data_IF_361327875421
#
_entry.id   IF_361327875421
#
_cell.length_a   1.000
_cell.length_b   1.000
_cell.length_c   1.000
_cell.angle_alpha   90.00
_cell.angle_beta   90.00
_cell.angle_gamma   90.00
#
_symmetry.space_group_name_H-M   'P 1'
#
loop_
_entity.id
_entity.type
_entity.pdbx_description
1 polymer ?
#
# COMPACT_ATOMS: atom_id res chain seq x y z
N UNK A 1 13.03 1.24 -44.21
CA UNK A 1 14.69 0.13 -43.71
C UNK A 1 14.04 -1.07 -43.18
N UNK A 2 14.26 -2.01 -43.72
CA UNK A 2 14.07 -3.55 -42.75
C UNK A 2 14.84 -3.61 -42.00
N UNK A 3 16.18 -3.09 -41.92
CA UNK A 3 17.38 -3.31 -41.14
C UNK A 3 17.20 -2.65 -39.67
N UNK A 4 16.05 -1.02 -39.72
CA UNK A 4 15.76 -0.29 -38.43
C UNK A 4 14.71 -0.92 -38.08
N UNK A 5 14.00 -1.53 -38.77
CA UNK A 5 12.66 -2.07 -38.12
C UNK A 5 12.77 -3.33 -37.26
N UNK A 6 13.63 -3.79 -37.97
CA UNK A 6 14.64 -5.47 -37.08
C UNK A 6 15.04 -5.01 -35.65
N UNK A 7 15.93 -3.78 -35.83
CA UNK A 7 16.91 -3.19 -34.45
C UNK A 7 15.68 -2.39 -33.71
N UNK A 8 14.51 -1.75 -33.95
CA UNK A 8 13.48 -1.61 -33.39
C UNK A 8 12.43 -2.78 -32.75
N UNK A 9 12.07 -3.48 -33.30
CA UNK A 9 11.53 -4.99 -32.65
C UNK A 9 12.89 -5.60 -31.95
N UNK A 10 14.10 -5.94 -32.10
CA UNK A 10 14.54 -6.51 -30.99
C UNK A 10 14.40 -5.57 -29.77
N UNK A 11 14.49 -4.19 -29.66
CA UNK A 11 14.94 -3.08 -28.70
C UNK A 11 13.35 -3.58 -27.95
N UNK A 12 12.42 -3.54 -28.59
CA UNK A 12 10.95 -3.56 -28.07
C UNK A 12 10.86 -5.25 -27.34
N UNK A 13 11.22 -5.85 -28.28
CA UNK A 13 11.40 -7.15 -27.52
C UNK A 13 11.79 -7.07 -26.36
N UNK A 14 13.07 -6.56 -26.30
CA UNK A 14 14.11 -6.45 -25.14
C UNK A 14 13.53 -6.21 -23.85
N UNK A 15 13.08 -4.77 -24.19
CA UNK A 15 12.32 -3.93 -23.26
C UNK A 15 10.84 -4.82 -22.79
N UNK A 16 10.28 -4.98 -23.25
CA UNK A 16 9.25 -5.87 -23.15
C UNK A 16 9.79 -7.21 -22.39
N UNK A 17 10.88 -7.40 -22.62
CA UNK A 17 11.53 -8.69 -21.80
C UNK A 17 11.83 -8.03 -20.51
N UNK A 18 12.67 -7.00 -20.20
CA UNK A 18 12.99 -6.76 -19.12
C UNK A 18 11.71 -6.35 -18.12
N UNK A 19 10.70 -5.84 -18.64
CA UNK A 19 9.27 -5.15 -18.22
C UNK A 19 8.76 -6.34 -17.86
N UNK A 20 8.88 -7.51 -17.95
CA UNK A 20 8.18 -8.79 -17.85
C UNK A 20 8.98 -9.79 -16.76
N UNK A 21 10.49 -9.28 -16.96
CA UNK A 21 11.16 -9.79 -15.66
C UNK A 21 10.81 -9.10 -14.22
N UNK A 22 11.00 -7.65 -14.40
CA UNK A 22 11.11 -6.76 -13.33
C UNK A 22 8.98 -6.96 -12.84
N UNK A 23 8.20 -7.36 -13.59
CA UNK A 23 6.83 -7.97 -13.05
C UNK A 23 6.79 -8.71 -12.63
N UNK A 24 7.77 -10.17 -13.16
CA UNK A 24 8.09 -11.31 -12.11
C UNK A 24 8.65 -11.00 -11.14
N UNK A 25 9.56 -10.20 -11.09
CA UNK A 25 10.36 -10.27 -9.66
C UNK A 25 9.34 -9.33 -8.52
N UNK A 26 8.84 -8.10 -8.93
CA UNK A 26 7.41 -7.39 -8.36
C UNK A 26 6.33 -8.56 -7.86
N UNK A 27 6.11 -9.44 -8.27
CA UNK A 27 5.36 -10.62 -8.81
C UNK A 27 5.49 -11.44 -7.18
N UNK A 28 6.64 -12.37 -7.54
CA UNK A 28 7.44 -12.89 -6.43
C UNK A 28 7.51 -12.31 -4.96
N UNK A 29 7.85 -11.02 -5.07
CA UNK A 29 7.92 -9.96 -3.77
C UNK A 29 6.94 -9.94 -3.75
N UNK A 30 5.85 -9.64 -4.04
CA UNK A 30 4.04 -9.37 -3.31
C UNK A 30 3.58 -10.76 -3.14
N UNK A 31 3.56 -12.02 -3.55
CA UNK A 31 3.09 -13.44 -3.52
C UNK A 31 3.98 -13.89 -2.10
N UNK A 32 5.22 -13.22 -1.88
CA UNK A 32 6.32 -13.89 -1.22
C UNK A 32 5.53 -12.96 0.93
N UNK A 33 5.20 -11.89 0.68
CA UNK A 33 4.61 -11.27 1.18
C UNK A 33 3.19 -11.31 1.81
N UNK A 34 2.94 -11.39 0.94
CA UNK A 34 1.31 -12.34 0.91
C UNK A 34 1.32 -13.56 1.93
N UNK A 35 2.33 -14.44 1.38
CA UNK A 35 2.18 -15.67 2.13
C UNK A 35 2.45 -15.77 3.89
N UNK A 36 3.41 -14.41 3.75
CA UNK A 36 3.49 -14.36 5.14
C UNK A 36 2.77 -14.19 5.63
N UNK A 37 1.90 -13.25 5.47
CA UNK A 37 0.86 -12.50 6.18
C UNK A 37 -0.45 -13.38 6.29
N UNK A 38 -0.49 -14.66 5.14
CA UNK A 38 -1.63 -15.54 5.36
C UNK A 38 -0.86 -16.75 6.37
N UNK A 39 0.56 -17.38 6.33
CA UNK A 39 1.07 -18.07 7.17
C UNK A 39 0.33 -18.19 8.83
N UNK A 40 -0.37 -19.05 8.91
CA UNK A 40 -1.01 -19.13 10.86
C UNK A 40 -1.92 -18.49 10.87
N UNK A 41 -2.88 -17.93 10.00
CA UNK A 41 -3.98 -17.64 10.13
C UNK A 41 -5.24 -18.02 9.96
N UNK A 42 -6.11 -18.26 10.25
CA UNK A 42 -7.58 -19.33 10.12
C UNK A 42 -8.11 -18.18 8.71
N UNK A 43 -8.64 -19.48 7.76
CA UNK A 43 -9.19 -18.97 6.89
C UNK A 43 -10.79 -19.38 7.23
N UNK A 44 -11.25 -17.63 6.85
CA UNK A 44 -12.80 -17.72 7.02
C UNK A 44 -13.64 -17.93 5.66
N UNK A 45 -12.88 -17.53 4.46
CA UNK A 45 -13.29 -17.79 3.52
C UNK A 45 -12.22 -18.41 2.26
N UNK A 46 -12.01 -18.69 1.26
CA UNK A 46 -11.20 -19.17 0.17
C UNK A 46 -12.36 -19.74 -1.06
N UNK A 47 -10.77 -20.03 -2.21
CA UNK A 47 -11.20 -20.67 -3.09
C UNK A 47 -12.04 -22.42 -3.02
N UNK A 48 -12.13 -23.03 -3.88
CA UNK A 48 -12.42 -24.44 -3.90
C UNK A 48 -11.18 -25.27 -3.58
N UNK A 49 -11.17 -25.95 -2.35
CA UNK A 49 -10.22 -26.61 -2.15
C UNK A 49 -9.41 -26.32 -0.87
N UNK A 50 -9.76 -25.19 0.30
CA UNK A 50 -9.08 -24.44 1.18
C UNK A 50 -9.88 -24.97 2.15
N UNK A 51 -9.46 -25.69 3.67
CA UNK A 51 -10.53 -25.86 4.64
C UNK A 51 -10.62 -24.26 5.40
N UNK A 52 -11.77 -24.18 5.21
CA UNK A 52 -12.26 -23.05 6.02
C UNK A 52 -12.28 -23.10 7.39
N UNK A 53 -11.85 -22.44 7.80
CA UNK A 53 -11.79 -22.77 10.16
C UNK A 53 -10.59 -23.66 10.18
N UNK A 54 -9.65 -23.96 9.82
CA UNK A 54 -8.27 -24.55 10.41
C UNK A 54 -7.40 -23.42 9.72
N UNK A 55 -5.82 -23.19 10.71
CA UNK A 55 -4.91 -22.22 10.09
C UNK A 55 -4.15 -22.47 8.93
N UNK A 56 -4.12 -21.79 8.17
CA UNK A 56 -3.56 -22.09 7.00
C UNK A 56 -1.93 -22.32 7.28
N UNK A 57 -1.50 -23.49 7.04
CA UNK A 57 0.39 -23.35 6.70
C UNK A 57 0.87 -23.15 5.32
N UNK A 58 1.87 -23.57 4.90
CA UNK A 58 3.13 -23.89 4.75
C UNK A 58 2.33 -24.06 3.16
N UNK A 59 1.96 -26.10 3.23
CA UNK A 59 2.10 -26.52 2.84
C UNK A 59 0.73 -26.31 1.94
N UNK A 60 -0.50 -25.88 2.81
CA UNK A 60 -2.18 -25.36 2.30
C UNK A 60 -1.58 -24.20 1.14
N UNK A 61 -1.06 -23.12 1.71
CA UNK A 61 -0.40 -22.33 0.65
C UNK A 61 0.46 -21.96 -0.83
N UNK A 62 1.17 -23.49 -0.66
CA UNK A 62 1.99 -23.85 -1.76
C UNK A 62 1.30 -24.65 -2.37
N UNK A 63 0.48 -25.31 -2.31
CA UNK A 63 -0.69 -26.36 -3.46
C UNK A 63 -1.83 -25.25 -4.00
N UNK A 64 -2.19 -23.79 -3.44
CA UNK A 64 -3.05 -22.73 -4.49
C UNK A 64 -1.88 -22.07 -5.41
N UNK A 65 -3.29 -21.90 -6.55
CA UNK A 65 -2.77 -21.10 -7.49
C UNK A 65 -2.59 -19.95 -7.32
N UNK A 66 -1.23 -19.28 -7.19
CA UNK A 66 -0.89 -17.43 -7.00
C UNK A 66 -2.07 -16.01 -6.86
N UNK A 67 -2.79 -16.63 -7.86
CA UNK A 67 -4.29 -15.96 -8.10
C UNK A 67 -5.14 -15.79 -6.89
N UNK A 68 -5.20 -16.87 -6.77
CA UNK A 68 -6.25 -17.67 -5.93
C UNK A 68 -5.70 -17.24 -4.19
N UNK A 69 -4.42 -17.14 -3.70
CA UNK A 69 -3.97 -16.33 -2.96
C UNK A 69 -4.79 -15.07 -2.32
N UNK A 70 -4.96 -14.41 -2.88
CA UNK A 70 -5.92 -12.65 -2.90
C UNK A 70 -7.64 -13.38 -2.50
N UNK A 71 -8.19 -14.37 -2.93
CA UNK A 71 -9.82 -14.80 -2.52
C UNK A 71 -9.74 -15.40 -1.38
N UNK A 72 -8.54 -15.60 -0.66
CA UNK A 72 -8.27 -15.98 0.94
C UNK A 72 -8.62 -14.91 1.96
N UNK A 73 -10.09 -15.22 2.15
CA UNK A 73 -10.64 -14.23 3.61
C UNK A 73 -9.84 -15.01 4.93
N UNK A 74 -9.54 -13.96 6.10
CA UNK A 74 -8.87 -14.34 7.13
C UNK A 74 -9.46 -14.02 8.01
N UNK A 75 -10.24 -15.03 9.34
CA UNK A 75 -10.58 -13.83 10.27
C UNK A 75 -10.21 -13.01 11.22
N UNK A 76 -10.12 -11.71 10.94
CA UNK A 76 -9.54 -11.41 11.84
C UNK A 76 -8.50 -9.63 10.86
N UNK A 77 -8.48 -10.04 9.84
CA UNK A 77 -7.44 -8.77 9.03
C UNK A 77 -8.49 -7.72 9.46
N UNK A 78 -8.13 -6.46 9.80
CA UNK A 78 -8.26 -5.25 10.83
C UNK A 78 -8.71 -4.97 9.52
N UNK A 79 -9.41 -4.56 8.41
CA UNK A 79 -9.71 -3.91 7.27
C UNK A 79 -9.08 -2.31 7.25
N UNK A 80 -8.93 -1.67 8.34
CA UNK A 80 -8.61 -0.33 8.47
C UNK A 80 -6.99 -0.74 8.84
N UNK A 81 -6.25 -1.75 9.56
CA UNK A 81 -4.68 -1.39 9.52
C UNK A 81 -4.27 -1.74 8.29
N UNK A 82 -5.00 -2.64 7.48
CA UNK A 82 -4.43 -3.43 6.30
C UNK A 82 -4.53 -2.08 5.22
N UNK A 83 -5.77 -1.28 5.31
CA UNK A 83 -6.38 -0.30 4.15
C UNK A 83 -4.80 0.87 4.68
N UNK A 84 -4.64 1.23 5.96
CA UNK A 84 -3.51 2.40 6.28
C UNK A 84 -2.26 1.93 5.48
N UNK A 85 -1.76 0.01 6.22
CA UNK A 85 -0.65 -0.16 5.41
C UNK A 85 -0.83 -0.12 3.88
N UNK A 86 -1.92 -0.31 3.12
CA UNK A 86 -2.03 -0.10 1.56
C UNK A 86 -1.41 1.31 1.03
N UNK A 87 -2.52 2.64 2.11
CA UNK A 87 -2.22 3.72 1.78
C UNK A 87 -0.91 4.25 1.87
N UNK A 88 0.03 3.42 2.30
CA UNK A 88 1.63 3.99 2.57
C UNK A 88 2.10 3.34 1.34
N UNK A 89 1.80 1.78 0.99
CA UNK A 89 2.70 1.44 0.04
C UNK A 89 2.16 1.85 -1.23
N UNK A 90 0.76 2.75 -1.41
CA UNK A 90 0.47 3.26 -2.84
C UNK A 90 1.46 5.03 -2.17
N UNK A 91 1.48 5.51 -1.33
CA UNK A 91 2.19 6.53 -1.07
C UNK A 91 3.84 6.98 -2.29
N UNK A 92 4.03 6.08 -2.07
CA UNK A 92 5.90 4.88 -2.30
C UNK A 92 5.32 4.51 -3.56
N UNK A 93 4.75 3.51 -3.96
CA UNK A 93 4.54 3.55 -5.47
C UNK A 93 4.04 5.34 -6.59
N UNK A 94 2.99 6.00 -5.89
CA UNK A 94 3.12 7.24 -6.54
C UNK A 94 4.43 8.19 -6.68
N UNK A 95 4.76 8.24 -5.61
CA UNK A 95 5.95 8.67 -5.39
C UNK A 95 7.52 7.99 -6.58
N UNK A 96 7.13 6.85 -6.53
CA UNK A 96 8.33 6.90 -7.86
C UNK A 96 7.55 6.68 -8.93
N UNK A 97 6.64 6.77 -9.20
CA UNK A 97 5.51 7.53 -10.56
C UNK A 97 5.97 8.39 -10.80
N UNK A 98 5.90 9.40 -9.62
CA UNK A 98 6.31 10.95 -9.87
C UNK A 98 7.88 10.84 -10.28
N UNK A 99 8.55 10.16 -9.57
CA UNK A 99 10.27 10.54 -10.06
C UNK A 99 10.54 9.84 -11.63
N UNK A 100 9.70 8.75 -12.32
CA UNK A 100 9.75 8.22 -13.52
C UNK A 100 9.33 9.47 -14.55
N UNK A 101 8.22 9.92 -13.75
CA UNK A 101 7.83 10.87 -15.08
C UNK A 101 8.94 12.47 -15.14
N UNK A 102 9.41 12.46 -13.78
CA UNK A 102 10.34 13.69 -13.85
C UNK A 102 11.22 13.43 -14.24
N UNK A 103 11.72 11.81 -13.82
CA UNK A 103 13.37 11.60 -15.26
C UNK A 103 13.34 11.64 -16.46
N UNK A 104 12.28 11.75 -16.86
CA UNK A 104 11.90 11.98 -18.63
C UNK A 104 12.08 13.57 -19.04
N UNK A 105 12.08 14.64 -18.01
CA UNK A 105 12.62 15.95 -18.82
C UNK A 105 14.24 15.94 -18.70
N UNK A 106 14.91 14.89 -17.78
CA UNK A 106 16.23 14.58 -18.22
C UNK A 106 17.26 14.27 -19.19
N UNK A 107 18.07 13.98 -19.75
CA UNK A 107 18.53 13.31 -20.85
C UNK A 107 19.25 12.27 -20.27
N UNK A 108 18.95 11.15 -21.24
CA UNK A 108 19.35 9.49 -20.48
C UNK A 108 20.83 9.36 -21.53
N UNK A 109 22.13 9.29 -20.37
CA UNK A 109 23.02 9.19 -21.25
C UNK A 109 23.86 7.65 -21.26
N UNK A 110 23.79 6.84 -22.32
CA UNK A 110 23.85 5.68 -21.84
C UNK A 110 25.69 5.45 -22.49
N UNK A 111 26.42 4.76 -22.45
CA UNK A 111 28.04 4.03 -22.23
C UNK A 111 27.58 2.78 -22.56
N UNK A 112 28.41 3.03 -24.13
CA UNK A 112 28.28 1.58 -25.01
C UNK A 112 29.64 1.26 -25.58
N UNK A 113 30.00 -0.24 -25.45
CA UNK A 113 30.93 -0.61 -25.93
C UNK A 113 30.93 -1.66 -26.70
N UNK A 114 31.03 -1.40 -27.91
CA UNK A 114 31.07 -2.43 -29.12
C UNK A 114 32.09 -3.22 -29.87
N UNK A 115 31.90 -4.38 -30.05
CA UNK A 115 33.38 -5.30 -31.14
C UNK A 115 32.21 -5.67 -32.27
N UNK A 116 32.18 -5.42 -33.63
CA UNK A 116 31.87 -5.77 -34.54
C UNK A 116 32.80 -6.38 -35.57
N UNK A 117 32.90 -7.53 -36.05
CA UNK A 117 33.36 -8.20 -37.07
C UNK A 117 32.72 -9.00 -37.89
N UNK A 118 32.61 -8.41 -39.62
CA UNK A 118 31.74 -8.63 -40.64
C UNK A 118 32.76 -8.84 -41.80
N UNK A 119 32.13 -9.66 -42.72
CA UNK A 119 32.91 -10.00 -44.05
C UNK A 119 31.90 -9.25 -45.01
N UNK A 120 33.12 -8.34 -45.94
CA UNK A 120 32.38 -7.50 -46.93
C UNK A 120 32.84 -8.50 -48.31
N UNK A 121 31.53 -8.63 -49.65
CA UNK A 121 31.63 -9.29 -50.64
C UNK A 121 32.66 -8.14 -50.80
N UNK A 122 33.58 -8.83 -51.70
CA UNK A 122 33.83 -7.39 -53.38
C UNK A 122 32.71 -6.69 -53.92
N UNK A 123 31.67 -6.91 -53.95
CA UNK A 123 31.12 -6.46 -54.59
C UNK A 123 29.96 -4.95 -53.95
N UNK A 124 30.48 -4.89 -52.46
CA UNK A 124 30.19 -4.46 -51.84
C UNK A 124 31.21 -3.20 -50.94
N UNK A 125 32.43 -3.56 -51.30
CA UNK A 125 33.20 -2.84 -50.58
C UNK A 125 33.56 -1.47 -51.59
N UNK A 126 34.18 -0.72 -51.45
CA UNK A 126 34.65 1.08 -51.93
C UNK A 126 35.36 0.69 -52.89
N UNK A 127 36.69 0.06 -52.34
CA UNK A 127 37.88 -0.81 -53.17
C UNK A 127 37.94 -1.78 -53.83
N UNK A 128 36.63 -2.65 -54.33
CA UNK A 128 36.66 -3.57 -55.37
C UNK A 128 36.96 -5.06 -54.69
N UNK A 129 37.98 -4.90 -53.24
CA UNK A 129 38.56 -5.79 -52.04
C UNK A 129 37.32 -6.61 -51.38
N UNK A 130 36.98 -7.80 -51.30
CA UNK A 130 36.57 -8.13 -49.93
C UNK A 130 36.89 -8.83 -49.16
N UNK A 131 36.77 -8.64 -47.58
CA UNK A 131 37.66 -9.07 -46.42
C UNK A 131 36.74 -8.75 -45.38
N UNK A 132 37.30 -9.32 -44.48
CA UNK A 132 36.95 -9.40 -42.94
C UNK A 132 37.41 -7.93 -42.13
N UNK A 133 35.97 -7.39 -42.01
CA UNK A 133 36.60 -6.16 -40.94
C UNK A 133 36.38 -6.01 -39.70
N UNK A 134 37.16 -5.27 -39.12
CA UNK A 134 36.58 -5.70 -37.87
C UNK A 134 36.70 -3.91 -37.13
N UNK A 135 35.48 -3.72 -36.62
CA UNK A 135 35.25 -2.28 -35.88
C UNK A 135 34.78 -2.76 -34.46
N UNK A 136 35.95 -1.31 -33.68
CA UNK A 136 35.30 -1.71 -32.01
C UNK A 136 35.08 -0.14 -32.24
N UNK A 137 34.07 0.07 -30.80
CA UNK A 137 33.23 1.81 -30.75
C UNK A 137 33.64 1.31 -29.15
N UNK A 138 33.67 2.45 -28.59
CA UNK A 138 33.61 2.77 -27.06
C UNK A 138 32.52 4.73 -27.23
N UNK A 139 31.46 4.33 -26.83
CA UNK A 139 31.05 6.01 -27.13
C UNK A 139 30.13 5.96 -25.97
N UNK A 140 29.22 7.68 -25.19
CA UNK A 140 28.62 8.17 -24.79
C UNK A 140 27.60 8.26 -26.06
N UNK A 141 26.50 7.52 -25.61
CA UNK A 141 25.13 8.16 -26.48
C UNK A 141 23.91 9.14 -25.94
N UNK A 142 23.05 9.82 -26.52
CA UNK A 142 21.83 10.37 -25.88
C UNK A 142 20.98 9.91 -26.91
N UNK A 143 19.74 9.42 -26.13
CA UNK A 143 19.07 8.30 -27.08
C UNK A 143 17.49 8.97 -26.94
N UNK A 144 17.40 9.88 -28.43
CA UNK A 144 16.41 10.76 -28.71
C UNK A 144 15.53 11.51 -27.48
N UNK A 145 16.51 12.13 -26.29
CA UNK A 145 15.88 12.65 -25.74
C UNK A 145 14.88 13.78 -26.39
N UNK A 146 13.76 14.43 -26.03
CA UNK A 146 12.45 15.42 -26.61
C UNK A 146 12.73 16.20 -25.69
N UNK A 147 13.24 17.21 -26.54
CA UNK A 147 13.16 18.64 -26.22
C UNK A 147 11.80 19.44 -25.75
N UNK A 148 11.73 19.41 -24.74
CA UNK A 148 10.63 19.86 -24.32
C UNK A 148 9.73 21.95 -24.23
N UNK A 149 9.66 21.98 -25.72
CA UNK A 149 9.28 23.18 -26.09
C UNK A 149 7.75 23.71 -25.65
N UNK A 150 7.03 22.51 -25.38
CA UNK A 150 5.52 23.00 -25.47
C UNK A 150 5.26 22.24 -23.81
N UNK A 151 5.90 21.75 -23.27
CA UNK A 151 5.91 21.71 -21.94
C UNK A 151 4.56 20.40 -21.65
N UNK A 152 5.32 19.62 -22.92
CA UNK A 152 4.48 18.18 -22.47
C UNK A 152 5.11 17.15 -21.36
N UNK A 153 6.39 17.27 -21.10
CA UNK A 153 7.43 16.43 -20.21
C UNK A 153 7.38 17.08 -19.14
N UNK A 154 6.88 18.60 -18.61
CA UNK A 154 6.44 19.32 -17.58
C UNK A 154 5.36 19.30 -17.19
N UNK A 155 4.41 18.98 -17.68
CA UNK A 155 2.86 18.47 -17.67
C UNK A 155 2.33 17.55 -16.98
N UNK A 156 3.26 16.49 -17.67
CA UNK A 156 3.15 14.79 -17.20
C UNK A 156 4.18 14.47 -15.90
N UNK A 157 5.43 15.18 -15.17
CA UNK A 157 5.53 15.18 -14.12
C UNK A 157 5.29 16.36 -13.19
N UNK A 158 4.17 17.02 -13.70
CA UNK A 158 3.34 18.11 -12.60
C UNK A 158 1.73 17.30 -12.51
N UNK A 159 1.49 16.53 -13.46
CA UNK A 159 0.14 15.85 -12.95
C UNK A 159 0.79 14.85 -12.22
N UNK A 160 1.89 13.89 -12.23
CA UNK A 160 2.07 12.97 -11.67
C UNK A 160 2.71 12.98 -10.15
N UNK A 161 3.10 14.57 -9.98
CA UNK A 161 3.16 15.45 -8.68
C UNK A 161 2.08 15.37 -7.91
N UNK A 162 0.88 15.98 -8.24
CA UNK A 162 -0.26 16.33 -8.17
C UNK A 162 -1.07 14.55 -7.53
N UNK A 163 -1.21 13.78 -8.32
CA UNK A 163 -1.37 12.60 -7.91
C UNK A 163 -1.08 12.15 -7.12
N UNK A 164 0.51 12.31 -6.77
CA UNK A 164 1.64 11.75 -5.20
C UNK A 164 0.82 12.42 -4.43
N UNK A 165 0.76 13.49 -4.32
CA UNK A 165 0.18 14.38 -3.37
C UNK A 165 -1.04 14.39 -2.97
N UNK A 166 -1.89 13.61 -3.64
CA UNK A 166 -3.63 13.27 -3.85
C UNK A 166 -3.16 12.02 -2.75
N UNK A 167 -2.48 10.94 -3.01
CA UNK A 167 -2.22 10.06 -2.23
C UNK A 167 -1.71 9.96 -1.12
N UNK A 168 -1.09 10.91 -0.39
CA UNK A 168 -0.43 11.41 0.66
C UNK A 168 -1.66 11.48 1.61
N UNK A 169 -2.45 12.59 1.20
CA UNK A 169 -4.01 13.60 1.48
C UNK A 169 -4.58 12.14 1.77
N UNK A 170 -4.98 11.16 1.28
CA UNK A 170 -5.83 10.10 0.83
C UNK A 170 -5.18 9.09 2.18
N UNK A 171 -4.11 9.00 2.64
CA UNK A 171 -3.29 8.11 3.85
C UNK A 171 -3.72 8.92 4.79
N UNK A 172 -3.09 10.25 5.07
CA UNK A 172 -3.69 11.04 5.79
C UNK A 172 -4.82 10.87 6.35
N UNK A 173 -6.07 11.01 5.95
CA UNK A 173 -7.54 10.37 6.04
C UNK A 173 -8.08 9.45 6.42
N UNK A 174 -7.29 8.11 5.90
CA UNK A 174 -7.21 6.38 6.36
C UNK A 174 -6.90 6.88 7.94
N UNK A 175 -5.77 7.57 8.07
CA UNK A 175 -5.14 7.82 9.31
C UNK A 175 -5.88 8.24 10.60
N UNK A 176 -6.95 9.48 10.45
CA UNK A 176 -7.87 10.34 11.66
C UNK A 176 -8.64 9.47 11.76
N UNK A 177 -9.36 8.75 10.22
CA UNK A 177 -10.53 7.18 10.47
C UNK A 177 -10.21 6.31 12.14
N UNK A 178 -9.01 5.41 11.23
CA UNK A 178 -8.08 4.66 12.47
C UNK A 178 -8.06 5.27 13.69
N UNK A 179 -7.59 6.82 13.95
CA UNK A 179 -7.80 7.16 14.80
C UNK A 179 -9.09 7.11 15.59
N UNK A 180 -10.22 7.87 15.26
CA UNK A 180 -11.20 7.98 15.66
C UNK A 180 -11.44 6.16 16.37
N UNK A 181 -11.65 5.52 15.21
CA UNK A 181 -11.90 4.04 15.56
C UNK A 181 -11.58 3.54 16.54
N UNK A 182 -9.93 3.23 17.06
CA UNK A 182 -9.51 3.56 18.56
C UNK A 182 -9.69 4.06 19.32
N UNK A 183 -10.59 5.52 19.43
CA UNK A 183 -10.85 6.20 20.58
C UNK A 183 -12.36 5.80 20.81
N UNK A 184 -12.89 5.23 20.06
CA UNK A 184 -14.40 4.98 19.83
C UNK A 184 -14.40 3.52 20.76
N UNK A 185 -13.45 2.64 20.44
CA UNK A 185 -13.71 1.42 20.91
C UNK A 185 -12.85 1.36 22.23
N UNK A 186 -12.39 2.20 22.38
CA UNK A 186 -11.44 2.47 23.91
C UNK A 186 -12.42 3.01 24.81
N UNK A 187 -13.37 4.09 24.17
CA UNK A 187 -14.71 4.61 25.32
C UNK A 187 -15.49 3.93 25.56
N UNK A 188 -15.84 2.67 24.77
CA UNK A 188 -17.12 1.52 24.64
C UNK A 188 -16.11 0.55 25.62
N UNK A 189 -14.80 0.14 25.61
CA UNK A 189 -14.13 -1.30 26.46
C UNK A 189 -14.52 -0.22 28.09
N UNK A 190 -14.04 0.85 28.43
CA UNK A 190 -14.15 1.48 29.61
C UNK A 190 -15.50 1.41 29.83
N UNK A 191 -16.42 1.95 29.03
CA UNK A 191 -17.89 1.63 29.53
C UNK A 191 -18.32 0.41 29.75
N UNK A 192 -17.60 -0.64 28.79
CA UNK A 192 -18.16 -1.51 29.20
C UNK A 192 -17.50 -2.81 30.43
N UNK A 193 -16.26 -2.31 31.37
CA UNK A 193 -15.59 -2.65 32.12
C UNK A 193 -16.37 -1.82 33.31
N UNK A 194 -16.52 -0.72 32.92
CA UNK A 194 -17.34 -0.07 34.29
C UNK A 194 -18.92 -0.61 34.71
N UNK A 195 -19.68 -0.79 33.17
CA UNK A 195 -21.02 -2.04 33.89
C UNK A 195 -20.54 -3.27 34.05
N UNK A 196 -19.25 -3.46 33.71
CA UNK A 196 -19.31 -5.15 34.29
C UNK A 196 -18.66 -5.36 36.09
N UNK A 197 -18.38 -4.15 36.60
CA UNK A 197 -17.89 -3.66 37.83
C UNK A 197 -19.02 -3.21 38.51
N UNK A 198 -20.14 -2.71 38.19
CA UNK A 198 -21.42 -2.45 38.91
C UNK A 198 -22.01 -3.96 38.73
N UNK A 199 -22.26 -4.41 37.40
CA UNK A 199 -23.12 -5.71 37.16
C UNK A 199 -22.43 -6.65 38.68
N UNK A 200 -21.08 -6.78 38.71
CA UNK A 200 -20.58 -7.81 39.83
C UNK A 200 -20.93 -7.54 41.36
N UNK A 201 -20.54 -5.97 41.59
CA UNK A 201 -21.30 -5.25 43.09
C UNK A 201 -23.36 -5.71 43.20
N UNK A 202 -23.89 -5.40 42.21
CA UNK A 202 -24.95 -6.02 42.37
C UNK A 202 -25.53 -7.47 42.59
N UNK A 203 -24.66 -8.17 42.32
CA UNK A 203 -24.40 -10.01 42.00
C UNK A 203 -23.92 -10.25 43.82
N UNK A 204 -23.03 -9.49 44.11
CA UNK A 204 -22.56 -9.36 45.41
C UNK A 204 -23.61 -9.02 46.81
N UNK A 205 -24.20 -7.94 46.20
CA UNK A 205 -25.22 -7.39 47.64
C UNK A 205 -26.52 -8.37 47.28
N UNK A 206 -26.82 -8.71 46.06
CA UNK A 206 -27.72 -9.94 46.32
C UNK A 206 -27.57 -11.57 46.68
N UNK A 207 -26.38 -11.69 46.77
CA UNK A 207 -26.03 -12.63 47.18
C UNK A 207 -25.79 -12.57 48.90
N UNK A 208 -25.54 -11.13 49.61
CA UNK A 208 -25.43 -11.27 50.88
C UNK A 208 -26.96 -11.01 51.36
N UNK A 209 -28.18 -10.33 50.63
CA UNK A 209 -29.55 -10.23 50.74
C UNK A 209 -29.89 -11.06 50.81
N UNK A 210 -29.99 -12.91 49.86
CA UNK A 210 -30.10 -14.09 50.12
C UNK A 210 -29.71 -14.75 51.19
N UNK A 211 -28.24 -14.84 51.84
CA UNK A 211 -27.72 -15.28 52.49
C UNK A 211 -28.88 -14.59 54.19
N UNK A 212 -28.79 -13.31 54.37
CA UNK A 212 -29.76 -12.78 55.44
C UNK A 212 -31.33 -13.32 54.91
N UNK A 213 -32.01 -13.35 54.50
CA UNK A 213 -33.11 -13.75 54.10
C UNK A 213 -33.38 -15.59 54.54
N UNK A 214 -32.09 -16.71 54.54
CA UNK A 214 -31.89 -18.02 54.84
C UNK A 214 -31.63 -17.67 56.59
N UNK A 215 -31.09 -16.85 57.08
CA UNK A 215 -30.82 -17.32 58.14
C UNK A 215 -32.41 -16.43 59.16
N UNK A 216 -32.99 -15.38 58.57
CA UNK A 216 -34.14 -15.09 58.81
C UNK A 216 -35.38 -16.02 58.50
N UNK A 217 -35.27 -17.14 57.98
CA UNK A 217 -35.75 -17.93 57.59
C UNK A 217 -35.76 -19.33 58.61
N UNK A 218 -34.31 -19.62 59.02
CA UNK A 218 -33.94 -20.76 60.22
C UNK A 218 -34.43 -20.31 61.22
N UNK A 219 -34.75 -19.07 61.28
CA UNK A 219 -35.62 -18.16 62.49
C UNK A 219 -36.89 -18.05 62.81
N UNK A 220 -37.36 -19.05 61.75
CA UNK A 220 -39.04 -18.78 61.39
C UNK A 220 -39.30 -17.02 60.92
N UNK A 221 -38.56 -16.10 60.79
CA UNK A 221 -39.18 -14.81 60.32
C UNK A 221 -39.25 -14.38 58.67
N UNK A 222 -39.19 -15.24 58.07
CA UNK A 222 -39.50 -15.15 56.65
C UNK A 222 -40.03 -16.28 56.27
N UNK A 223 -40.84 -15.92 55.52
CA UNK A 223 -41.45 -17.12 54.56
C UNK A 223 -40.52 -18.04 53.19
N UNK A 224 -41.49 -19.16 52.92
CA UNK A 224 -40.85 -20.12 51.71
C UNK A 224 -40.87 -19.02 50.80
N UNK A 225 -41.13 -18.21 49.94
CA UNK A 225 -41.98 -17.23 48.59
C UNK A 225 -40.89 -15.97 48.87
N UNK A 226 -40.49 -15.58 50.19
CA UNK A 226 -39.35 -14.71 50.31
C UNK A 226 -38.07 -15.04 49.67
N UNK A 227 -38.18 -16.13 50.62
CA UNK A 227 -36.34 -16.81 49.98
C UNK A 227 -36.14 -17.46 48.28
N UNK A 228 -37.65 -17.56 47.85
CA UNK A 228 -37.45 -18.45 46.67
C UNK A 228 -37.48 -16.92 45.66
N UNK A 229 -37.94 -16.19 45.71
CA UNK A 229 -38.30 -14.43 45.30
C UNK A 229 -36.30 -13.77 45.69
N UNK A 230 -35.74 -14.12 46.43
CA UNK A 230 -34.27 -13.68 46.82
C UNK A 230 -33.58 -14.73 45.72
N UNK A 231 -33.80 -15.84 45.77
CA UNK A 231 -33.16 -17.06 44.66
C UNK A 231 -33.08 -16.35 43.36
N UNK A 232 -34.18 -16.22 42.89
CA UNK A 232 -34.90 -15.82 41.24
C UNK A 232 -33.71 -14.57 41.29
N UNK A 233 -33.84 -13.67 42.10
CA UNK A 233 -33.13 -12.26 42.33
C UNK A 233 -31.36 -12.21 42.29
N UNK A 234 -30.84 -13.45 42.55
CA UNK A 234 -29.57 -13.59 42.67
C UNK A 234 -29.17 -14.60 41.23
N UNK A 235 -30.27 -15.27 40.70
CA UNK A 235 -29.89 -15.88 39.71
C UNK A 235 -29.84 -14.97 38.09
N UNK A 236 -30.60 -14.01 37.99
CA UNK A 236 -31.11 -12.69 37.65
C UNK A 236 -29.79 -11.64 37.64
N UNK A 237 -29.36 -11.38 38.61
CA UNK A 237 -27.90 -10.66 39.00
C UNK A 237 -26.94 -11.54 38.00
N UNK A 238 -26.36 -12.70 38.13
CA UNK A 238 -25.53 -13.82 37.54
C UNK A 238 -25.74 -13.83 36.56
N UNK A 239 -26.53 -13.68 35.81
CA UNK A 239 -27.05 -14.03 33.86
C UNK A 239 -26.53 -12.25 33.73
N UNK A 240 -27.20 -11.38 34.29
CA UNK A 240 -26.28 -9.75 34.06
C UNK A 240 -24.93 -9.87 33.88
N UNK A 241 -24.56 -10.32 35.05
CA UNK A 241 -22.95 -10.03 35.15
C UNK A 241 -21.92 -10.99 34.51
N UNK A 242 -22.64 -11.84 34.07
CA UNK A 242 -21.71 -12.95 33.01
C UNK A 242 -22.19 -12.25 31.11
N UNK A 243 -22.89 -11.61 31.15
CA UNK A 243 -23.33 -10.29 30.17
C UNK A 243 -22.54 -10.18 29.63
N UNK A 244 -22.51 -9.16 31.25
CA UNK A 244 -21.70 -7.79 31.21
C UNK A 244 -20.07 -7.95 31.06
N UNK A 245 -19.51 -9.31 31.61
CA UNK A 245 -18.45 -9.81 31.34
C UNK A 245 -18.15 -9.70 29.69
N UNK A 246 -19.05 -10.43 29.30
CA UNK A 246 -18.75 -11.16 28.18
C UNK A 246 -18.30 -9.54 26.72
N UNK A 247 -19.58 -9.13 27.46
CA UNK A 247 -19.23 -7.54 26.38
C UNK A 247 -18.18 -7.06 26.92
N UNK A 248 -17.54 -7.47 28.12
CA UNK A 248 -16.07 -6.30 28.42
C UNK A 248 -15.29 -6.93 28.00
N UNK A 249 -15.30 -8.32 27.54
CA UNK A 249 -14.28 -8.99 26.84
C UNK A 249 -14.40 -8.97 25.27
N UNK A 250 -15.06 -8.62 24.64
CA UNK A 250 -15.36 -8.37 23.44
C UNK A 250 -15.42 -6.89 22.92
N UNK A 251 -15.50 -6.03 23.56
CA UNK A 251 -14.85 -4.53 23.69
C UNK A 251 -13.51 -4.68 23.68
N UNK A 252 -12.79 -5.59 24.73
CA UNK A 252 -11.55 -5.64 25.11
C UNK A 252 -10.24 -6.24 23.62
N UNK A 253 -10.80 -7.24 23.37
CA UNK A 253 -10.60 -7.80 21.82
C UNK A 253 -10.53 -6.87 20.63
N UNK A 254 -12.09 -6.47 20.52
CA UNK A 254 -11.66 -5.16 19.54
C UNK A 254 -10.75 -4.33 19.78
N UNK A 255 -10.59 -3.44 20.78
CA UNK A 255 -9.54 -2.48 21.21
C UNK A 255 -8.34 -2.89 20.95
N UNK A 256 -7.69 -4.12 21.23
CA UNK A 256 -6.73 -4.77 21.11
C UNK A 256 -6.41 -5.22 19.37
N UNK A 257 -7.63 -5.89 18.70
CA UNK A 257 -7.29 -5.76 16.91
C UNK A 257 -7.18 -4.14 16.43
N UNK A 258 -8.11 -3.23 16.89
CA UNK A 258 -7.54 -1.91 16.25
C UNK A 258 -6.19 -1.73 17.02
N UNK A 259 -5.68 -1.89 17.66
CA UNK A 259 -4.15 -1.15 18.18
C UNK A 259 -3.00 -2.38 17.66
N UNK A 260 -3.41 -3.19 17.01
CA UNK A 260 -2.60 -4.30 16.38
C UNK A 260 -1.45 -5.26 17.88
N UNK A 261 -1.96 -4.58 18.98
CA UNK A 261 -0.61 -4.98 19.95
C UNK A 261 -1.37 -6.43 20.78
N UNK A 262 -1.24 -7.94 20.63
CA UNK A 262 -1.42 -8.42 21.68
C UNK A 262 -0.91 -7.96 23.43
N UNK A 263 -1.47 -8.57 24.49
CA UNK A 263 -1.70 -8.11 25.78
C UNK A 263 -1.31 -6.97 26.30
N UNK A 264 -2.30 -5.43 25.44
CA UNK A 264 -2.68 -4.09 25.80
C UNK A 264 -2.79 -4.27 27.41
N UNK A 265 -3.53 -5.36 27.93
CA UNK A 265 -4.14 -5.32 29.15
C UNK A 265 -3.35 -4.52 30.16
N UNK A 266 -1.93 -4.22 30.40
CA UNK A 266 -0.94 -4.05 31.40
C UNK A 266 -0.91 -2.21 31.39
N UNK A 267 -1.31 -1.90 30.18
CA UNK A 267 -1.27 -0.50 30.30
C UNK A 267 -2.58 0.60 29.95
N UNK A 268 -3.66 -0.28 29.96
CA UNK A 268 -5.10 0.56 29.65
C UNK A 268 -5.48 0.78 30.64
N UNK A 269 -5.74 1.50 31.65
CA UNK A 269 -6.10 2.56 33.27
C UNK A 269 -7.63 2.96 32.43
N UNK A 270 -8.55 2.42 32.51
CA UNK A 270 -10.16 2.44 32.21
C UNK A 270 -10.05 4.03 32.55
N UNK A 271 -10.38 5.01 31.52
CA UNK A 271 -10.51 6.51 32.13
C UNK A 271 -11.83 6.35 32.64
N UNK A 272 -12.25 7.17 33.81
CA UNK A 272 -13.62 7.73 33.96
C UNK A 272 -14.59 8.04 32.80
N UNK A 273 -15.63 7.40 32.52
CA UNK A 273 -15.99 7.89 31.11
C UNK A 273 -16.93 9.22 31.62
N UNK A 274 -17.02 10.03 32.51
CA UNK A 274 -17.53 11.19 32.65
C UNK A 274 -16.20 12.17 31.88
N UNK A 275 -15.11 11.95 31.83
CA UNK A 275 -13.83 13.62 31.91
C UNK A 275 -13.70 13.31 30.05
N UNK A 276 -14.13 11.95 29.55
CA UNK A 276 -13.95 11.87 28.22
C UNK A 276 -14.83 12.74 27.24
N UNK A 277 -16.17 12.69 27.46
CA UNK A 277 -17.32 12.70 27.14
C UNK A 277 -17.71 14.66 26.75
N UNK A 278 -17.32 15.45 27.79
CA UNK A 278 -18.08 16.36 27.43
C UNK A 278 -16.81 17.79 27.03
N UNK A 279 -16.75 17.65 25.76
CA UNK A 279 -15.66 19.14 25.86
C UNK A 279 -16.97 19.15 24.56
N UNK A 280 -17.63 20.60 24.95
CA UNK A 280 -18.38 21.05 24.23
C UNK A 280 -17.85 21.36 22.82
N UNK A 281 -18.25 20.67 21.45
CA UNK A 281 -18.07 21.51 20.27
C UNK A 281 -18.98 22.68 19.88
N UNK A 282 -18.35 23.60 20.26
CA UNK A 282 -18.89 24.80 19.65
C UNK A 282 -19.78 24.87 18.37
N UNK A 283 -21.23 25.52 18.23
CA UNK A 283 -21.79 25.42 17.09
C UNK A 283 -21.16 26.28 15.85
N UNK A 284 -20.98 26.10 14.70
CA UNK A 284 -20.89 26.51 14.01
C UNK A 284 -18.93 26.09 13.65
N UNK A 285 -18.87 25.20 12.90
CA UNK A 285 -17.60 24.45 12.19
C UNK A 285 -16.93 25.76 11.24
N UNK A 286 -16.29 26.43 11.28
CA UNK A 286 -15.34 27.75 9.93
C UNK A 286 -15.53 26.89 8.97
N UNK A 287 -15.42 27.77 7.98
CA UNK A 287 -15.14 27.44 6.43
C UNK A 287 -13.64 26.82 6.67
N UNK A 288 -12.89 27.13 7.43
CA UNK A 288 -11.74 26.81 6.98
C UNK A 288 -11.62 25.18 7.41
N UNK A 289 -12.36 24.61 8.40
CA UNK A 289 -12.34 22.84 8.35
C UNK A 289 -12.15 22.51 7.02
N UNK A 290 -13.06 23.13 5.68
CA UNK A 290 -13.53 22.39 4.32
C UNK A 290 -11.67 22.81 3.38
N UNK A 291 -10.55 23.31 4.22
CA UNK A 291 -9.86 23.75 3.43
C UNK A 291 -8.80 22.93 4.25
N UNK A 292 -9.03 22.44 5.57
CA UNK A 292 -8.08 21.41 6.25
C UNK A 292 -8.12 19.90 5.98
N UNK A 293 -9.56 19.79 5.49
CA UNK A 293 -10.20 18.03 5.10
C UNK A 293 -9.28 17.53 4.10
N UNK A 294 -8.40 16.05 4.56
CA UNK A 294 -7.62 15.46 3.90
C UNK A 294 -8.42 15.26 2.24
N UNK A 295 -9.54 14.54 2.63
CA UNK A 295 -10.27 13.95 1.42
C UNK A 295 -10.66 15.05 0.30
N UNK A 296 -10.90 16.73 0.72
CA UNK A 296 -10.73 17.67 -0.18
C UNK A 296 -9.78 17.95 -0.78
N UNK A 297 -8.99 18.11 0.00
CA UNK A 297 -7.34 18.64 -0.62
C UNK A 297 -6.87 17.30 -1.19
N UNK A 298 -7.28 15.81 -1.17
CA UNK A 298 -6.48 15.09 -2.05
C UNK A 298 -7.45 15.52 -3.50
N UNK A 299 -9.07 15.63 -3.28
CA UNK A 299 -9.76 15.77 -4.44
C UNK A 299 -9.38 16.98 -5.43
N UNK A 300 -9.04 18.34 -4.63
CA UNK A 300 -8.06 19.76 -5.25
C UNK A 300 -7.06 19.25 -5.84
N UNK A 301 -6.02 18.37 -5.43
CA UNK A 301 -4.74 17.67 -5.81
C UNK A 301 -5.44 16.91 -7.64
N UNK A 302 -6.09 15.91 -7.49
CA UNK A 302 -7.04 15.64 -8.92
C UNK A 302 -6.90 16.23 -9.78
N UNK A 303 -7.99 17.54 -8.87
CA UNK A 303 -8.21 17.76 -10.21
C UNK A 303 -7.32 18.85 -11.06
N UNK A 304 -5.87 19.50 -10.05
CA UNK A 304 -5.16 20.02 -10.45
C UNK A 304 -4.11 18.72 -11.60
N UNK A 305 -3.97 17.61 -11.01
CA UNK A 305 -3.38 16.26 -12.30
C UNK A 305 -4.27 16.71 -13.13
N UNK A 306 -5.60 16.71 -13.43
CA UNK A 306 -6.39 16.87 -14.49
C UNK A 306 -6.08 17.73 -15.95
N UNK A 307 -6.07 19.06 -14.92
CA UNK A 307 -5.44 19.89 -15.52
C UNK A 307 -4.26 20.13 -16.18
N UNK A 308 -2.95 19.58 -15.30
CA UNK A 308 -1.57 19.73 -15.98
C UNK A 308 -2.02 18.43 -17.62
N UNK A 309 -2.84 17.18 -17.41
CA UNK A 309 -3.19 16.52 -18.47
C UNK A 309 -3.56 17.10 -19.60
N UNK A 310 -4.82 17.88 -19.45
CA UNK A 310 -5.18 18.57 -20.34
C UNK A 310 -3.85 19.64 -20.90
N UNK A 311 -2.96 20.20 -20.43
CA UNK A 311 -1.55 20.41 -20.65
C UNK A 311 -0.87 19.62 -21.43
N UNK A 312 -0.86 18.52 -21.61
CA UNK A 312 -0.22 17.27 -22.13
C UNK A 312 -0.94 17.10 -23.63
N UNK A 313 -2.24 17.26 -23.30
CA UNK A 313 -2.85 16.91 -24.78
C UNK A 313 -2.99 17.95 -25.49
N UNK A 314 -2.52 19.52 -24.98
CA UNK A 314 -2.38 20.82 -25.96
C UNK A 314 -0.96 20.32 -26.31
N UNK A 315 -0.04 20.17 -25.38
CA UNK A 315 1.36 19.73 -26.11
C UNK A 315 1.83 18.62 -27.66
N UNK A 316 0.53 18.25 -27.55
CA UNK A 316 0.61 17.01 -28.71
C UNK A 316 0.32 17.13 -29.88
N UNK A 317 -0.45 18.48 -30.28
CA UNK A 317 -0.73 19.49 -31.29
C UNK A 317 0.24 19.67 -31.86
N UNK A 318 1.66 19.60 -31.23
CA UNK A 318 3.11 20.18 -31.23
C UNK A 318 3.72 19.63 -31.88
N UNK A 319 4.84 19.64 -32.87
CA UNK A 319 5.75 18.66 -33.39
C UNK A 319 7.17 18.47 -32.71
N UNK A 320 7.33 17.30 -32.11
CA UNK A 320 8.33 16.47 -31.30
C UNK A 320 9.29 17.09 -31.87
N UNK A 321 10.20 17.60 -30.89
CA UNK A 321 11.77 17.79 -31.57
C UNK A 321 12.58 16.62 -30.73
N UNK A 322 13.33 16.05 -31.33
CA UNK A 322 14.14 14.63 -30.44
C UNK A 322 15.55 14.97 -31.07
N UNK A 323 16.25 14.85 -29.99
CA UNK A 323 17.49 15.14 -29.95
C UNK A 323 18.75 13.86 -29.88
N UNK A 324 19.05 13.41 -30.71
CA UNK A 324 19.86 12.31 -30.91
C UNK A 324 21.36 12.47 -31.01
N UNK A 325 22.74 12.30 -30.01
CA UNK A 325 24.14 11.90 -29.92
C UNK A 325 24.41 11.05 -29.83
N UNK A 326 25.57 10.90 -30.12
CA UNK A 326 27.35 10.55 -29.91
C UNK A 326 27.93 10.88 -29.42
N UNK A 327 29.22 10.61 -28.77
CA UNK A 327 30.53 10.88 -28.74
C UNK A 327 31.31 9.64 -28.32
N UNK A 328 32.35 9.46 -29.08
CA UNK A 328 32.98 8.46 -28.30
C UNK A 328 34.29 8.27 -29.78
N UNK A 329 35.05 7.23 -29.27
CA UNK A 329 36.27 6.52 -30.46
C UNK A 329 35.37 5.27 -31.62
N UNK A 330 36.03 5.49 -32.55
CA UNK A 330 36.13 3.74 -33.17
C UNK A 330 37.35 3.84 -34.20
N UNK A 331 37.15 2.23 -33.85
CA UNK A 331 38.97 2.03 -34.49
C UNK A 331 38.16 0.70 -35.45
N UNK A 332 39.59 0.12 -36.16
CA UNK A 332 39.39 -0.75 -36.80
C UNK A 332 40.34 -2.47 -35.76
N UNK A 333 41.21 -1.63 -34.80
CA UNK A 333 42.10 -2.43 -34.07
C UNK A 333 41.75 -2.07 -32.07
N UNK A 334 41.22 -2.77 -31.80
CA UNK A 334 41.61 -2.56 -30.09
C UNK A 334 42.39 -2.03 -29.54
N UNK A 335 43.73 -2.02 -30.33
CA UNK A 335 44.54 -0.83 -29.76
C UNK A 335 44.77 -0.05 -29.70
N UNK A 336 44.30 0.34 -30.81
CA UNK A 336 44.19 1.68 -31.07
C UNK A 336 42.74 2.61 -31.03
N UNK A 337 41.88 2.02 -30.19
CA UNK A 337 40.86 2.64 -29.58
C UNK A 337 40.64 3.87 -29.38
N UNK A 338 41.59 4.51 -28.34
CA UNK A 338 41.41 5.59 -27.74
C UNK A 338 42.67 6.40 -28.17
N UNK A 339 43.34 6.46 -29.26
CA UNK A 339 44.11 7.01 -30.03
C UNK A 339 43.55 8.27 -30.25
N UNK A 340 43.68 9.91 -30.20
CA UNK A 340 43.80 11.11 -30.83
C UNK A 340 42.74 11.22 -32.49
N UNK A 341 43.25 9.92 -32.87
CA UNK A 341 42.67 10.30 -34.10
C UNK A 341 41.70 9.33 -34.50
N UNK A 342 40.87 8.59 -33.53
CA UNK A 342 39.59 7.67 -33.31
C UNK A 342 38.37 8.50 -33.20
N UNK A 343 38.25 9.22 -32.63
CA UNK A 343 37.22 10.18 -32.16
C UNK A 343 36.27 10.47 -33.37
N UNK A 344 34.93 9.94 -32.55
CA UNK A 344 33.79 10.41 -33.79
C UNK A 344 32.60 11.02 -32.73
N UNK A 345 31.96 11.90 -33.33
CA UNK A 345 30.83 12.17 -32.70
C UNK A 345 29.46 12.34 -33.94
N UNK A 346 28.41 12.21 -33.39
CA UNK A 346 27.29 12.44 -34.37
C UNK A 346 26.35 13.53 -33.21
N UNK A 347 25.54 14.24 -34.53
CA UNK A 347 24.22 14.65 -33.76
C UNK A 347 22.87 14.41 -34.47
N UNK A 348 22.14 14.48 -34.17
CA UNK A 348 21.09 14.41 -34.89
C UNK A 348 19.88 15.04 -34.51
N UNK A 349 19.75 16.41 -34.85
CA UNK A 349 18.24 16.94 -34.15
C UNK A 349 17.01 15.92 -35.28
N UNK A 350 15.92 15.66 -34.87
CA UNK A 350 14.83 15.14 -35.27
C UNK A 350 13.08 15.84 -35.13
#
# INVERSE_FOLDING_TARGET
>A
DERAIAIERAEIERLAKDRDDEKAILERNIYNRLHEVLDGQVATSGPRGLKVGSPLGDEALEGLQRRLLWEIGIEDADDLLDDLRQALLNIDASRAQYRIQRAGQLPTLDATGAAQRQRIPAALSPNGSGGVQSTYHAEITLNAFELDLFGRAQNLSTAALQDYLATEQAARSVRISLIARVSSAYVRYSASQARNTLAQQVLDARQQSLELIRLRRTAGAAGEMELQDAIGLVEYATAESLSAQRESEQARNTLQRLVGTPGLDATLTPASTQEVLFQDVSAGLPAELLTQRPDIIAAEHHIQARNADIGVARAAFFPHITLTGAYGSASPALADLFSSDTRTWQFMPQ
#
